data_IF_358289796870
#
_entry.id   IF_358289796870
#
_cell.length_a   1.000
_cell.length_b   1.000
_cell.length_c   1.000
_cell.angle_alpha   90.00
_cell.angle_beta   90.00
_cell.angle_gamma   90.00
#
_symmetry.space_group_name_H-M   'P 1'
#
loop_
_entity.id
_entity.type
_entity.pdbx_description
1 polymer ?
#
# COMPACT_ATOMS: atom_id res chain seq x y z
N UNK A 1 3.42 3.02 1.61
CA UNK A 1 2.94 4.00 1.84
C UNK A 1 2.17 5.41 0.86
N UNK A 2 1.29 5.76 0.75
CA UNK A 2 0.74 6.83 -0.14
C UNK A 2 1.25 7.59 -0.80
N UNK A 3 1.59 7.87 -2.19
CA UNK A 3 2.65 8.79 -2.47
C UNK A 3 3.60 8.38 -2.83
N UNK A 4 4.07 7.11 -2.48
CA UNK A 4 5.46 6.24 -2.75
C UNK A 4 6.20 6.51 -4.06
N UNK A 5 5.33 5.90 -5.17
CA UNK A 5 4.78 5.80 -6.46
C UNK A 5 5.20 4.17 -6.58
N UNK A 6 4.36 3.61 -5.57
CA UNK A 6 4.24 1.97 -6.24
C UNK A 6 3.68 2.11 -7.48
N UNK A 7 2.40 2.28 -7.69
CA UNK A 7 2.09 2.21 -8.78
C UNK A 7 2.56 2.88 -10.32
N UNK A 8 2.82 3.47 -10.56
CA UNK A 8 4.43 3.86 -11.42
C UNK A 8 5.67 3.19 -11.55
N UNK A 9 6.11 2.46 -10.50
CA UNK A 9 7.18 2.09 -10.44
C UNK A 9 6.63 0.44 -10.29
N UNK A 10 6.08 -0.08 -10.03
CA UNK A 10 5.62 -1.28 -10.34
C UNK A 10 5.06 -1.38 -11.53
N UNK A 11 4.03 -0.78 -12.43
CA UNK A 11 4.07 -1.21 -13.89
C UNK A 11 5.28 -1.17 -14.67
N UNK A 12 6.04 -0.26 -14.32
CA UNK A 12 7.61 0.14 -15.04
C UNK A 12 7.92 -1.14 -15.11
N UNK A 13 8.21 -1.67 -14.17
CA UNK A 13 9.02 -3.01 -13.55
C UNK A 13 8.35 -4.32 -14.02
N UNK A 14 6.68 -4.62 -14.32
CA UNK A 14 5.59 -5.29 -14.60
C UNK A 14 6.56 -5.41 -16.07
N UNK A 15 6.33 -4.14 -16.71
CA UNK A 15 6.49 -4.48 -18.27
C UNK A 15 8.17 -4.67 -18.65
N UNK A 16 9.11 -4.20 -17.90
CA UNK A 16 10.69 -4.98 -17.87
C UNK A 16 10.54 -6.20 -17.90
N UNK A 17 9.74 -6.99 -16.78
CA UNK A 17 9.76 -8.38 -16.61
C UNK A 17 9.16 -9.23 -17.40
N UNK A 18 8.18 -8.57 -18.45
CA UNK A 18 6.58 -9.18 -19.00
C UNK A 18 5.96 -10.02 -17.88
N UNK A 19 5.80 -9.43 -17.11
CA UNK A 19 4.57 -9.48 -15.47
C UNK A 19 3.50 -8.85 -16.21
N UNK A 20 2.53 -9.78 -14.80
CA UNK A 20 0.57 -9.09 -14.86
C UNK A 20 1.21 -8.06 -13.44
N UNK A 21 0.55 -6.46 -13.83
CA UNK A 21 0.44 -5.69 -12.66
C UNK A 21 -0.88 -5.60 -12.57
N UNK A 22 -1.04 -6.18 -10.62
CA UNK A 22 -2.47 -5.44 -10.18
C UNK A 22 -1.70 -4.35 -9.11
N UNK A 23 -2.69 -3.65 -9.51
CA UNK A 23 -3.04 -2.35 -7.89
C UNK A 23 -3.96 -2.95 -7.29
N UNK A 24 -3.39 -2.86 -5.49
CA UNK A 24 -4.61 -3.41 -4.95
C UNK A 24 -5.52 -2.76 -4.17
N UNK A 25 -5.29 -1.50 -4.78
CA UNK A 25 -6.22 -0.19 -3.83
C UNK A 25 -7.54 -0.26 -5.20
N UNK A 26 -6.83 -0.49 -6.50
CA UNK A 26 -8.28 -0.88 -7.46
C UNK A 26 -8.68 -2.18 -7.03
N UNK A 27 -8.48 -3.29 -6.86
CA UNK A 27 -8.61 -4.98 -6.30
C UNK A 27 -10.04 -4.20 -5.25
N UNK A 28 -9.41 -3.55 -4.19
CA UNK A 28 -10.39 -3.71 -2.93
C UNK A 28 -11.47 -2.49 -3.59
N UNK A 29 -11.48 -1.38 -4.04
CA UNK A 29 -12.01 -0.28 -4.64
C UNK A 29 -13.71 -1.75 -5.66
N UNK A 30 -13.01 -2.10 -6.34
CA UNK A 30 -13.92 -3.46 -7.14
C UNK A 30 -14.73 -4.11 -5.61
N UNK A 31 -13.96 -4.99 -5.03
CA UNK A 31 -14.85 -5.74 -4.02
C UNK A 31 -15.66 -4.86 -3.42
N UNK A 32 -15.62 -3.51 -3.17
CA UNK A 32 -16.57 -2.46 -1.87
C UNK A 32 -17.28 -1.90 -2.55
N UNK A 33 -17.20 -1.93 -4.05
CA UNK A 33 -17.92 -1.31 -5.02
C UNK A 33 -18.30 0.51 -4.68
N UNK A 34 -17.50 0.86 -3.85
CA UNK A 34 -16.85 2.38 -3.88
C UNK A 34 -15.86 2.77 -3.46
N UNK A 35 -15.37 3.99 -3.03
CA UNK A 35 -14.37 4.59 -2.88
C UNK A 35 -13.83 4.01 -1.74
N UNK A 36 -12.25 3.59 -1.47
CA UNK A 36 -11.84 3.49 0.24
C UNK A 36 -11.92 4.76 0.82
N UNK A 37 -12.20 5.77 0.55
CA UNK A 37 -12.36 6.93 1.33
C UNK A 37 -13.99 6.68 1.68
N UNK A 38 -14.24 6.57 0.85
CA UNK A 38 -16.12 6.33 1.33
C UNK A 38 -16.47 5.12 2.59
N UNK A 39 -15.58 3.89 2.40
CA UNK A 39 -15.77 2.46 2.83
C UNK A 39 -15.32 3.26 4.09
N UNK A 40 -14.26 3.83 4.67
CA UNK A 40 -13.45 4.32 5.56
C UNK A 40 -13.97 5.13 6.33
N UNK A 41 -15.41 6.38 5.65
CA UNK A 41 -15.77 7.38 6.54
C UNK A 41 -17.04 6.60 6.79
N UNK A 42 -17.41 5.57 6.89
CA UNK A 42 -18.68 4.42 6.50
C UNK A 42 -18.77 3.49 7.82
N UNK A 43 -17.78 2.14 7.53
CA UNK A 43 -17.07 1.42 8.28
C UNK A 43 -16.13 1.33 9.06
N UNK A 44 -15.16 2.56 9.03
CA UNK A 44 -14.03 2.52 9.70
C UNK A 44 -12.44 2.09 9.62
N UNK A 45 -11.43 2.13 10.46
CA UNK A 45 -10.04 1.49 9.76
C UNK A 45 -9.90 0.05 9.75
N UNK A 46 -10.67 -0.25 11.09
CA UNK A 46 -10.82 -1.71 11.63
C UNK A 46 -11.50 -2.78 10.43
N UNK A 47 -12.63 -2.40 10.02
CA UNK A 47 -13.40 -3.21 8.81
C UNK A 47 -12.75 -3.06 7.08
N UNK A 48 -12.34 -1.77 7.36
CA UNK A 48 -10.97 -1.35 5.77
C UNK A 48 -9.55 -2.75 6.23
N UNK A 49 -9.38 -2.79 7.00
CA UNK A 49 -8.00 -3.24 7.71
C UNK A 49 -8.54 -4.90 6.99
N UNK A 50 -9.67 -5.21 7.54
CA UNK A 50 -10.26 -6.77 7.40
C UNK A 50 -10.49 -7.16 5.81
N UNK A 51 -11.03 -5.85 5.23
CA UNK A 51 -10.97 -6.12 3.87
C UNK A 51 -10.10 -6.29 2.86
N UNK A 52 -9.12 -5.56 3.28
CA UNK A 52 -7.70 -5.78 2.72
C UNK A 52 -7.07 -6.90 2.59
N UNK A 53 -7.14 -7.19 3.92
CA UNK A 53 -6.14 -8.66 4.30
C UNK A 53 -7.14 -9.40 3.35
N UNK A 54 -8.33 -9.77 2.96
CA UNK A 54 -9.29 -10.47 2.45
C UNK A 54 -8.65 -10.76 1.00
N UNK A 55 -8.18 -9.28 0.24
CA UNK A 55 -8.23 -9.43 -0.95
C UNK A 55 -6.64 -9.82 -1.34
N UNK A 56 -5.87 -9.22 -0.33
CA UNK A 56 -4.34 -9.60 -0.57
C UNK A 56 -4.18 -11.21 -0.35
N UNK A 57 -4.80 -12.03 0.63
CA UNK A 57 -4.55 -13.07 0.56
C UNK A 57 -5.07 -13.92 -0.64
N UNK A 58 -5.70 -13.64 -1.85
CA UNK A 58 -6.38 -14.11 -2.44
C UNK A 58 -5.75 -13.64 -3.94
N UNK A 59 -4.69 -13.17 -4.02
CA UNK A 59 -3.62 -12.61 -4.95
C UNK A 59 -2.96 -13.75 -5.36
N UNK A 60 -2.84 -14.54 -6.46
CA UNK A 60 -1.84 -15.32 -7.16
C UNK A 60 -0.77 -14.97 -7.79
N UNK A 61 0.21 -15.19 -7.38
CA UNK A 61 1.96 -14.62 -7.41
C UNK A 61 2.79 -15.25 -8.34
N UNK A 62 1.68 -15.29 -9.99
CA UNK A 62 2.60 -16.21 -11.13
C UNK A 62 3.00 -14.80 -12.22
N UNK A 63 4.14 -15.05 -11.75
CA UNK A 63 4.92 -13.55 -12.48
C UNK A 63 3.73 -12.38 -12.20
N UNK A 64 3.32 -12.09 -11.39
CA UNK A 64 3.10 -10.99 -11.33
C UNK A 64 3.70 -9.83 -10.12
N UNK A 65 3.26 -8.40 -10.42
CA UNK A 65 3.63 -7.79 -9.25
C UNK A 65 2.65 -6.94 -9.03
N UNK A 66 2.36 -7.03 -7.62
CA UNK A 66 1.34 -6.10 -6.48
C UNK A 66 1.53 -5.09 -6.01
N UNK A 67 1.30 -3.61 -6.30
CA UNK A 67 1.35 -2.65 -5.78
C UNK A 67 0.40 -2.79 -4.32
N UNK A 68 0.65 -2.56 -3.11
CA UNK A 68 0.01 -2.71 -2.12
C UNK A 68 -0.56 -1.27 -1.99
N UNK A 69 -1.88 -0.80 -1.05
CA UNK A 69 -1.88 0.37 -0.49
C UNK A 69 -1.36 0.32 1.09
N UNK A 70 -0.77 1.55 1.17
CA UNK A 70 0.07 1.58 2.39
C UNK A 70 -0.41 1.28 3.97
N UNK A 71 -2.02 0.40 4.29
CA UNK A 71 -2.37 0.03 5.55
C UNK A 71 -1.49 -1.12 5.12
N UNK A 72 -1.41 -1.82 4.32
CA UNK A 72 -1.42 -3.64 3.88
C UNK A 72 -0.55 -4.52 5.30
N UNK A 73 0.96 -3.12 5.67
CA UNK A 73 1.69 -3.53 6.98
C UNK A 73 1.27 -3.43 7.96
N UNK A 74 -0.66 -2.80 8.26
CA UNK A 74 -1.13 -2.97 8.92
C UNK A 74 -1.71 -4.86 9.91
N UNK A 75 -1.93 -5.36 8.84
CA UNK A 75 -1.56 -6.50 8.97
C UNK A 75 -0.88 -7.82 8.98
N UNK A 76 -0.72 -8.64 10.17
CA UNK A 76 0.64 -9.56 10.32
C UNK A 76 -0.30 -10.88 9.29
N UNK A 77 -1.24 -10.95 9.17
CA UNK A 77 -1.25 -12.39 8.40
C UNK A 77 -1.34 -12.33 6.83
N UNK A 78 -1.73 -10.63 6.32
CA UNK A 78 -1.37 -10.53 4.86
C UNK A 78 0.12 -10.24 5.00
N UNK A 79 0.67 -9.99 5.73
CA UNK A 79 2.08 -9.60 5.46
C UNK A 79 3.07 -10.86 5.58
N UNK A 80 2.81 -11.79 6.03
CA UNK A 80 3.30 -13.48 6.65
C UNK A 80 2.77 -14.07 4.80
N UNK A 81 1.92 -13.92 4.23
CA UNK A 81 1.41 -13.87 3.02
C UNK A 81 2.34 -13.82 2.23
N UNK A 82 2.08 -12.40 2.23
CA UNK A 82 3.03 -12.09 1.10
C UNK A 82 4.18 -12.00 0.90
N UNK A 83 5.39 -12.17 2.35
CA UNK A 83 6.29 -12.77 2.71
C UNK A 83 6.93 -13.89 1.95
N UNK A 84 5.63 -14.95 1.93
CA UNK A 84 5.69 -16.45 1.84
C UNK A 84 6.02 -16.77 0.40
N UNK A 85 5.05 -15.67 -0.30
CA UNK A 85 3.98 -16.05 -1.83
C UNK A 85 5.22 -14.92 -2.72
N UNK A 86 6.01 -13.91 -1.92
CA UNK A 86 6.52 -13.12 -2.97
C UNK A 86 7.86 -12.08 -2.03
N UNK A 87 8.64 -11.65 -3.03
CA UNK A 87 9.67 -10.79 -2.66
C UNK A 87 8.63 -9.57 -2.35
N UNK A 88 8.89 -8.87 -1.07
CA UNK A 88 8.48 -7.37 -0.58
C UNK A 88 9.78 -6.31 -0.71
N UNK A 89 9.46 -5.38 -1.16
CA UNK A 89 9.79 -4.44 -1.92
C UNK A 89 9.34 -3.13 -0.99
N UNK A 90 10.18 -2.45 -0.30
CA UNK A 90 9.95 -1.17 0.19
C UNK A 90 10.28 -0.13 -0.20
N UNK A 91 9.25 0.58 -1.34
CA UNK A 91 9.72 2.17 -1.54
C UNK A 91 10.02 2.82 -0.51
N UNK A 92 11.12 3.42 0.24
CA UNK A 92 11.95 4.20 0.89
C UNK A 92 11.33 5.96 0.24
N UNK A 93 11.00 6.65 0.83
CA UNK A 93 10.55 7.83 0.73
C UNK A 93 10.46 8.95 1.51
N UNK A 94 11.09 10.25 2.16
CA UNK A 94 11.23 10.48 3.07
C UNK A 94 9.83 10.97 3.63
N UNK A 95 9.81 11.56 4.75
CA UNK A 95 8.05 12.48 5.26
C UNK A 95 8.22 13.65 4.38
N UNK A 96 8.86 14.42 4.15
CA UNK A 96 8.98 15.59 3.15
C UNK A 96 8.33 15.15 2.07
N UNK A 97 8.82 14.36 1.00
CA UNK A 97 8.23 14.29 -0.04
C UNK A 97 7.20 13.54 -0.41
N UNK A 98 7.00 12.89 0.64
CA UNK A 98 5.43 11.97 0.68
C UNK A 98 4.42 13.11 1.49
N UNK A 99 4.70 13.78 2.08
CA UNK A 99 3.66 14.93 2.92
C UNK A 99 3.99 15.97 1.49
N UNK A 100 4.48 16.35 0.32
CA UNK A 100 4.22 17.06 -0.53
C UNK A 100 3.57 16.09 -1.87
N UNK A 101 3.62 15.07 -1.92
CA UNK A 101 3.18 14.69 -3.13
C UNK A 101 1.29 14.29 -2.79
N UNK A 102 1.26 14.20 -1.04
CA UNK A 102 -0.04 13.86 -1.37
C UNK A 102 -0.78 14.72 -1.20
N UNK A 103 -0.59 16.82 -1.11
CA UNK A 103 -0.71 17.81 -0.67
C UNK A 103 -1.49 17.86 -2.38
N UNK A 104 -0.43 17.78 -3.40
CA UNK A 104 -0.94 17.93 -4.75
C UNK A 104 -2.26 17.02 -5.04
N UNK A 105 -1.88 15.58 -4.47
CA UNK A 105 -3.13 14.36 -4.90
C UNK A 105 -4.44 14.70 -3.64
N UNK A 106 -4.71 15.77 -3.37
CA UNK A 106 -5.70 16.04 -1.99
C UNK A 106 -6.75 15.03 -2.03
N UNK A 107 -6.93 14.14 -2.60
CA UNK A 107 -8.23 12.91 -2.61
C UNK A 107 -8.26 12.02 -2.53
N UNK A 108 -6.51 11.35 -2.05
CA UNK A 108 -6.32 9.88 -1.52
C UNK A 108 -6.87 9.56 -0.36
N UNK A 109 -7.51 8.46 -0.27
CA UNK A 109 -7.90 7.62 1.08
C UNK A 109 -6.64 7.42 1.73
N UNK A 110 -6.18 7.94 2.64
CA UNK A 110 -4.84 7.40 3.94
C UNK A 110 -5.66 6.79 4.82
N UNK A 111 -5.39 5.35 5.20
CA UNK A 111 -5.66 4.71 6.41
C UNK A 111 -5.35 5.35 7.46
N UNK A 112 -5.50 5.64 8.61
CA UNK A 112 -5.13 6.50 9.58
C UNK A 112 -6.40 6.06 10.90
N UNK A 113 -5.32 6.45 12.38
CA UNK A 113 -6.16 6.03 13.50
C UNK A 113 -6.85 6.75 13.59
N UNK A 114 -8.02 7.17 13.94
CA UNK A 114 -8.74 8.08 15.12
C UNK A 114 -7.90 9.60 15.40
N UNK A 115 -8.23 10.69 15.14
CA UNK A 115 -7.12 11.91 15.16
C UNK A 115 -5.45 12.00 14.64
N UNK A 116 -5.30 10.14 13.90
CA UNK A 116 -3.89 10.52 13.71
C UNK A 116 -2.97 11.69 12.43
N UNK A 117 -2.62 12.03 12.68
CA UNK A 117 -1.94 13.04 11.72
C UNK A 117 -1.11 12.41 10.76
N UNK A 118 -0.73 12.58 9.27
CA UNK A 118 -0.04 12.47 8.19
C UNK A 118 1.34 11.68 9.08
N UNK A 119 2.04 12.56 9.70
CA UNK A 119 3.35 12.34 10.52
C UNK A 119 3.44 11.08 11.38
N UNK A 120 2.46 11.32 11.93
CA UNK A 120 2.07 10.08 13.27
C UNK A 120 1.90 8.86 12.39
N UNK A 121 1.28 8.83 10.90
CA UNK A 121 0.76 7.34 10.31
C UNK A 121 1.80 7.17 9.81
N UNK A 122 2.94 7.85 9.29
CA UNK A 122 4.25 7.90 8.73
C UNK A 122 5.50 7.31 9.59
N UNK A 123 5.73 7.66 11.00
CA UNK A 123 6.17 6.98 11.54
C UNK A 123 5.43 5.37 12.37
N UNK A 124 4.32 5.32 12.59
CA UNK A 124 3.87 4.43 12.84
C UNK A 124 4.30 2.94 12.09
N UNK A 125 4.05 3.30 10.21
CA UNK A 125 4.05 2.31 9.41
C UNK A 125 5.78 2.34 9.41
N UNK A 126 6.66 3.25 9.61
CA UNK A 126 7.95 3.42 8.68
C UNK A 126 8.61 1.91 9.48
N UNK A 127 8.49 1.62 10.67
CA UNK A 127 9.04 0.56 11.37
C UNK A 127 8.57 -0.36 10.87
N UNK A 128 7.14 -1.03 10.57
CA UNK A 128 6.55 -2.05 9.90
C UNK A 128 7.02 -2.54 8.50
N UNK A 129 6.92 -1.03 7.81
CA UNK A 129 7.89 -1.06 5.97
C UNK A 129 8.90 -1.97 6.34
N UNK A 130 9.76 -1.68 7.15
CA UNK A 130 11.10 -1.85 7.73
C UNK A 130 11.20 -3.93 7.87
N UNK A 131 10.37 -3.94 8.79
CA UNK A 131 10.15 -5.36 9.50
C UNK A 131 9.90 -6.10 8.34
N UNK A 132 8.95 -5.92 7.14
CA UNK A 132 8.31 -6.90 6.70
C UNK A 132 9.20 -6.97 5.08
N UNK A 133 9.90 -5.71 4.98
CA UNK A 133 10.25 -5.66 3.49
C UNK A 133 11.48 -6.48 3.48
N UNK A 134 11.81 -7.56 2.14
CA UNK A 134 13.07 -8.45 1.86
C UNK A 134 13.41 -7.57 1.00
N UNK A 135 13.64 -6.51 0.55
CA UNK A 135 14.61 -4.86 0.06
C UNK A 135 13.80 -3.49 0.19
N UNK A 136 14.85 -2.65 0.44
CA UNK A 136 14.41 -1.18 0.49
C UNK A 136 15.32 -0.67 -0.90
N UNK A 137 14.15 0.37 -0.95
CA UNK A 137 14.67 1.03 -2.40
C UNK A 137 14.40 2.28 -2.26
N UNK A 138 15.28 3.07 -2.28
CA UNK A 138 14.56 4.95 -2.16
C UNK A 138 14.19 5.39 -3.34
N UNK A 139 13.18 6.38 -3.29
CA UNK A 139 12.28 6.36 -4.05
C UNK A 139 11.99 8.36 -3.79
N UNK A 140 13.15 8.69 -3.58
CA UNK A 140 12.99 10.41 -3.45
C UNK A 140 12.81 11.10 -4.51
N UNK A 141 13.17 10.51 -5.79
CA UNK A 141 13.44 10.74 -6.70
C UNK A 141 11.86 11.87 -7.42
N UNK A 142 12.29 12.43 -8.69
CA UNK A 142 11.05 13.11 -9.46
C UNK A 142 10.05 12.41 -9.84
#
# INVERSE_FOLDING_TARGET
>A
MAGAGKTTVGNSLAKLLNYDFIDGDIKIEEKINQTIQNYLDQYGRKAFTKIEEEVLLSVNFNQTILATGGSAVLSDTAMNFLRENSEVIYLEVSYETISERIFNLSERGVVRGPGQSLLETYNERLELYKRYADHVVKNNGT
#
